data_IF_693035193581
#
_entry.id   IF_693035193581
#
_cell.length_a   1.000
_cell.length_b   1.000
_cell.length_c   1.000
_cell.angle_alpha   90.00
_cell.angle_beta   90.00
_cell.angle_gamma   90.00
#
_symmetry.space_group_name_H-M   'P 1'
#
loop_
_entity.id
_entity.type
_entity.pdbx_description
1 polymer ?
#
# COMPACT_ATOMS: atom_id res chain seq x y z
N UNK A 1 -9.00 4.45 2.03
CA UNK A 1 -9.20 2.70 1.38
C UNK A 1 -10.47 2.38 1.09
N UNK A 2 -10.88 2.10 -0.04
CA UNK A 2 -12.28 1.74 -0.94
C UNK A 2 -12.29 0.25 -0.54
N UNK A 3 -13.63 -0.23 0.10
CA UNK A 3 -14.16 -1.65 -0.14
C UNK A 3 -14.76 -1.80 -1.37
N UNK A 4 -15.31 -3.41 -1.87
CA UNK A 4 -15.81 -3.63 -3.03
C UNK A 4 -16.99 -2.60 -3.68
N UNK A 5 -17.33 -1.62 -2.58
CA UNK A 5 -19.06 -0.36 -2.86
C UNK A 5 -18.20 0.47 -3.28
N UNK A 6 -16.85 0.72 -2.81
CA UNK A 6 -16.62 1.99 -3.14
C UNK A 6 -16.85 2.85 -2.22
N UNK A 7 -17.33 1.98 -0.85
CA UNK A 7 -17.23 3.32 0.23
C UNK A 7 -15.85 2.66 1.41
N UNK A 8 -15.45 4.29 1.82
CA UNK A 8 -14.24 4.48 2.60
C UNK A 8 -14.36 3.72 3.96
N UNK A 9 -13.91 3.23 4.03
CA UNK A 9 -13.50 1.79 5.34
C UNK A 9 -12.42 2.51 6.44
N UNK A 10 -11.53 2.87 6.05
CA UNK A 10 -9.88 3.08 6.52
C UNK A 10 -9.13 4.22 5.45
N UNK A 11 -8.31 5.14 6.33
CA UNK A 11 -7.16 5.57 6.10
C UNK A 11 -5.78 5.47 6.55
N UNK A 12 -4.94 6.45 6.04
CA UNK A 12 -3.53 5.84 6.62
C UNK A 12 -2.09 6.30 5.78
N UNK A 13 -1.35 6.86 6.50
CA UNK A 13 -0.34 7.22 5.91
C UNK A 13 0.47 6.10 4.85
N UNK A 14 0.63 6.00 3.78
CA UNK A 14 1.51 5.27 2.99
C UNK A 14 3.28 5.52 2.46
N UNK A 15 3.94 4.49 2.90
CA UNK A 15 5.80 5.18 2.57
C UNK A 15 5.80 4.92 0.61
N UNK A 16 4.98 5.10 -0.21
CA UNK A 16 5.19 4.59 -1.10
C UNK A 16 4.11 5.56 -2.10
N UNK A 17 4.54 6.02 -3.24
CA UNK A 17 4.03 6.99 -4.16
C UNK A 17 2.34 6.81 -4.56
N UNK A 18 1.65 7.10 -5.40
CA UNK A 18 0.35 6.66 -6.05
C UNK A 18 0.77 5.94 -7.45
N UNK A 19 2.02 6.24 -8.03
CA UNK A 19 3.01 5.60 -9.17
C UNK A 19 3.20 4.09 -8.79
N UNK A 20 4.08 4.54 -7.74
CA UNK A 20 4.55 3.33 -7.46
C UNK A 20 3.95 1.76 -6.82
N UNK A 21 2.47 2.50 -6.23
CA UNK A 21 1.52 1.59 -5.94
C UNK A 21 1.20 0.86 -6.74
N UNK A 22 0.85 1.67 -8.46
CA UNK A 22 0.42 1.57 -9.50
C UNK A 22 1.09 0.17 -9.62
N UNK A 23 2.18 0.08 -9.72
CA UNK A 23 3.20 -0.66 -9.99
C UNK A 23 3.26 -2.50 -9.18
N UNK A 24 3.20 -2.19 -8.38
CA UNK A 24 3.30 -3.28 -7.12
C UNK A 24 1.58 -3.57 -6.49
N UNK A 25 0.51 -3.06 -7.01
CA UNK A 25 -0.55 -3.98 -6.84
C UNK A 25 -0.61 -5.11 -7.18
N UNK A 26 -1.19 -5.85 -6.17
CA UNK A 26 -1.45 -7.54 -6.57
C UNK A 26 -0.21 -8.38 -6.37
N UNK A 27 1.05 -7.77 -6.02
CA UNK A 27 2.17 -8.65 -6.20
C UNK A 27 2.66 -9.26 -4.92
N UNK A 28 3.57 -10.05 -4.86
CA UNK A 28 3.86 -10.16 -3.21
C UNK A 28 4.79 -9.21 -2.71
N UNK A 29 5.22 -9.13 -1.41
CA UNK A 29 6.18 -8.31 -1.28
C UNK A 29 7.09 -8.19 -1.58
N UNK A 30 7.83 -9.51 -1.31
CA UNK A 30 9.51 -9.90 -1.79
C UNK A 30 9.58 -9.47 -3.31
N UNK A 31 8.91 -9.09 -4.18
CA UNK A 31 8.33 -8.56 -5.70
C UNK A 31 8.71 -7.11 -5.77
N UNK A 32 8.13 -6.73 -4.41
CA UNK A 32 8.38 -4.55 -4.68
C UNK A 32 10.17 -4.40 -4.83
N UNK A 33 10.95 -4.93 -4.34
CA UNK A 33 12.42 -5.03 -4.75
C UNK A 33 12.54 -4.63 -5.78
N UNK A 34 12.51 -6.06 -6.57
CA UNK A 34 13.06 -6.32 -7.97
C UNK A 34 12.05 -4.98 -9.19
N UNK A 35 10.87 -4.93 -8.25
CA UNK A 35 9.89 -3.90 -9.11
C UNK A 35 10.24 -2.20 -9.03
N UNK A 36 10.69 -2.22 -7.80
CA UNK A 36 11.05 -0.69 -7.54
C UNK A 36 12.54 -0.24 -7.60
N UNK A 37 13.62 -1.43 -7.41
CA UNK A 37 14.67 -1.26 -7.32
C UNK A 37 14.98 -0.99 -5.73
N UNK A 38 13.86 -0.70 -4.81
CA UNK A 38 14.40 -0.57 -3.29
C UNK A 38 12.80 -1.20 -2.45
N UNK A 39 12.77 -1.15 -1.54
CA UNK A 39 12.11 -1.52 -0.78
C UNK A 39 12.48 -0.91 0.75
N UNK A 40 11.74 -0.50 1.53
CA UNK A 40 11.29 0.52 2.63
C UNK A 40 10.78 -0.56 3.69
N UNK A 41 9.41 -0.86 3.33
CA UNK A 41 8.75 -1.94 3.88
C UNK A 41 8.31 -2.79 3.61
N UNK A 42 7.47 -3.49 3.88
CA UNK A 42 7.04 -5.41 3.52
C UNK A 42 5.27 -4.83 3.59
N UNK A 43 5.13 -3.77 3.96
CA UNK A 43 3.50 -3.51 3.98
C UNK A 43 4.03 -2.00 3.16
N UNK A 44 2.43 -1.26 2.55
CA UNK A 44 2.61 -0.33 1.88
C UNK A 44 1.41 0.88 2.97
N UNK A 45 0.84 0.84 3.84
CA UNK A 45 0.29 1.56 4.96
C UNK A 45 0.42 0.26 6.20
N UNK A 46 1.12 1.18 6.96
CA UNK A 46 1.38 0.56 8.72
C UNK A 46 0.46 0.01 9.03
N UNK A 47 0.48 -0.36 10.12
CA UNK A 47 -1.24 -1.20 10.96
C UNK A 47 -1.29 0.03 12.17
N UNK A 48 -0.27 0.74 12.20
CA UNK A 48 0.07 1.66 13.79
C UNK A 48 -0.28 3.25 12.70
N UNK A 49 -0.40 3.08 11.58
CA UNK A 49 -0.41 4.40 10.47
C UNK A 49 -1.95 4.34 10.14
N UNK A 50 -2.74 3.38 9.98
CA UNK A 50 -4.17 3.15 9.84
C UNK A 50 -5.20 3.42 10.67
N UNK A 51 -6.21 3.92 10.43
CA UNK A 51 -7.25 4.54 11.43
C UNK A 51 -8.49 3.88 10.30
N UNK A 52 -9.24 2.82 11.23
CA UNK A 52 -10.53 2.01 10.30
C UNK A 52 -11.81 3.34 10.99
N UNK A 53 -12.59 3.57 10.07
CA UNK A 53 -14.41 4.34 10.22
C UNK A 53 -15.53 3.70 10.52
#
# INVERSE_FOLDING_TARGET
LLDEDNREFARGITYYSSAELKKIKGIKSHLIKPQLGYKYYDEIIHRDNLVIL
#
